data_IF_865237929911
#
_entry.id   IF_865237929911
#
_cell.length_a   1.000
_cell.length_b   1.000
_cell.length_c   1.000
_cell.angle_alpha   90.00
_cell.angle_beta   90.00
_cell.angle_gamma   90.00
#
_symmetry.space_group_name_H-M   'P 1'
#
loop_
_entity.id
_entity.type
_entity.pdbx_description
1 polymer ?
#
# COMPACT_ATOMS: atom_id res chain seq x y z
N UNK A 1 20.32 24.23 -5.23
CA UNK A 1 20.59 23.33 -6.33
C UNK A 1 19.56 21.69 -6.66
N UNK A 2 19.43 21.57 -7.83
CA UNK A 2 18.99 20.90 -8.03
C UNK A 2 19.36 19.30 -8.62
N UNK A 3 19.21 18.67 -7.71
CA UNK A 3 19.71 17.00 -7.91
C UNK A 3 19.55 16.89 -9.15
N UNK A 4 20.60 16.40 -9.74
CA UNK A 4 20.33 15.67 -11.10
C UNK A 4 19.27 14.58 -11.15
N UNK A 5 18.50 14.57 -12.39
CA UNK A 5 17.17 13.70 -12.49
C UNK A 5 17.88 12.30 -12.51
N UNK A 6 18.86 11.50 -12.39
CA UNK A 6 19.22 10.47 -12.19
C UNK A 6 19.46 10.06 -10.64
N UNK A 7 20.09 11.08 -10.12
CA UNK A 7 20.57 10.59 -8.90
C UNK A 7 19.13 10.61 -7.78
N UNK A 8 18.43 11.45 -8.54
CA UNK A 8 16.75 11.23 -7.45
C UNK A 8 16.26 10.17 -7.71
N UNK A 9 16.30 9.40 -8.63
CA UNK A 9 15.85 8.35 -9.47
C UNK A 9 16.09 6.95 -8.63
N UNK A 10 17.42 7.03 -8.66
CA UNK A 10 18.32 6.08 -8.19
C UNK A 10 17.94 6.27 -6.11
N UNK A 11 17.98 7.37 -6.12
CA UNK A 11 17.35 7.32 -4.34
C UNK A 11 16.04 7.00 -3.98
N UNK A 12 15.48 7.12 -4.63
CA UNK A 12 13.94 6.72 -4.58
C UNK A 12 13.44 5.50 -5.00
N UNK A 13 14.07 4.80 -5.66
CA UNK A 13 14.45 3.14 -5.79
C UNK A 13 15.44 2.71 -5.35
N UNK A 14 16.08 3.24 -4.39
CA UNK A 14 16.77 2.86 -2.69
C UNK A 14 15.79 2.38 -1.84
N UNK A 15 14.88 3.75 -1.80
CA UNK A 15 14.25 3.73 -0.66
C UNK A 15 13.08 2.93 -0.46
N UNK A 16 12.57 2.64 -2.08
CA UNK A 16 11.12 1.07 -2.27
C UNK A 16 11.89 0.24 -2.05
N UNK A 17 13.39 0.20 -2.64
CA UNK A 17 13.81 -1.58 -2.43
C UNK A 17 14.47 -1.61 -0.58
N UNK A 18 14.63 -0.88 -0.02
CA UNK A 18 14.95 -1.20 1.67
C UNK A 18 13.82 -1.01 2.24
N UNK A 19 12.39 -0.36 2.01
CA UNK A 19 11.45 -0.24 2.64
C UNK A 19 11.02 -2.03 2.07
N UNK A 20 11.03 -2.51 0.99
CA UNK A 20 10.58 -4.14 0.54
C UNK A 20 11.41 -4.93 1.22
N UNK A 21 13.13 -4.09 1.64
CA UNK A 21 13.33 -5.47 2.56
C UNK A 21 12.85 -5.17 4.38
N UNK A 22 12.84 -3.91 4.65
CA UNK A 22 12.09 -3.69 6.18
C UNK A 22 10.66 -4.61 6.00
N UNK A 23 10.12 -4.96 5.09
CA UNK A 23 8.92 -5.39 5.27
C UNK A 23 9.02 -7.19 5.13
N UNK A 24 10.04 -8.32 4.68
CA UNK A 24 10.46 -9.35 4.85
C UNK A 24 10.37 -9.91 5.86
N UNK A 25 10.48 -9.01 7.10
CA UNK A 25 10.41 -9.54 8.50
C UNK A 25 8.82 -10.35 8.50
N UNK A 26 8.12 -8.76 8.36
CA UNK A 26 7.14 -9.01 9.25
C UNK A 26 5.66 -9.71 8.13
N UNK A 27 6.45 -9.85 7.04
CA UNK A 27 5.65 -10.85 5.59
C UNK A 27 5.93 -12.22 6.43
N UNK A 28 7.23 -12.70 7.01
CA UNK A 28 7.63 -13.60 7.04
C UNK A 28 6.71 -14.39 8.62
N UNK A 29 6.32 -13.10 9.38
CA UNK A 29 5.20 -13.61 10.46
C UNK A 29 4.31 -13.63 9.78
N UNK A 30 3.50 -12.90 9.23
CA UNK A 30 2.32 -12.98 9.02
C UNK A 30 1.70 -13.56 7.92
N UNK A 31 1.88 -13.90 6.72
CA UNK A 31 1.49 -14.59 5.78
C UNK A 31 2.34 -16.30 5.97
N UNK A 32 1.43 -16.89 5.87
CA UNK A 32 1.28 -18.51 6.47
C UNK A 32 1.87 -19.36 4.76
N UNK A 33 2.89 -18.87 4.15
CA UNK A 33 3.94 -19.63 3.19
C UNK A 33 4.85 -20.00 3.31
N UNK A 34 4.92 -20.93 2.52
CA UNK A 34 6.90 -21.39 2.58
C UNK A 34 7.64 -20.26 1.76
N UNK A 35 8.66 -19.75 2.20
CA UNK A 35 9.34 -18.77 1.26
C UNK A 35 9.22 -19.18 0.18
N UNK A 36 9.54 -20.87 -0.65
CA UNK A 36 9.81 -20.88 -1.91
C UNK A 36 8.26 -20.96 -2.93
N UNK A 37 7.41 -20.50 -2.03
CA UNK A 37 6.26 -20.37 -3.13
C UNK A 37 6.39 -19.20 -3.92
N UNK A 38 6.02 -19.41 -5.32
CA UNK A 38 6.41 -18.42 -6.04
C UNK A 38 5.25 -17.33 -6.89
N UNK A 39 4.11 -17.53 -5.44
CA UNK A 39 3.30 -16.24 -6.00
C UNK A 39 4.42 -15.13 -4.89
N UNK A 40 4.75 -15.85 -3.90
CA UNK A 40 5.26 -14.99 -2.72
C UNK A 40 6.23 -13.70 -3.64
N UNK A 41 7.04 -14.34 -4.85
CA UNK A 41 7.58 -13.20 -5.42
C UNK A 41 7.34 -11.97 -6.13
N UNK A 42 6.36 -13.14 -6.96
CA UNK A 42 5.44 -12.35 -7.84
C UNK A 42 4.98 -10.95 -6.88
N UNK A 43 4.03 -11.53 -5.99
CA UNK A 43 3.76 -10.45 -5.26
C UNK A 43 4.69 -8.86 -4.50
N UNK A 44 5.75 -9.93 -4.33
CA UNK A 44 6.42 -9.02 -3.88
C UNK A 44 7.57 -7.94 -4.74
N UNK A 45 7.50 -8.41 -5.96
CA UNK A 45 7.83 -7.69 -6.66
C UNK A 45 6.85 -6.63 -7.35
N UNK A 46 5.44 -6.83 -7.08
CA UNK A 46 3.99 -6.09 -7.59
C UNK A 46 4.66 -5.12 -6.19
N UNK A 47 4.61 -5.65 -5.01
CA UNK A 47 5.12 -4.35 -4.06
C UNK A 47 6.11 -3.62 -4.50
N UNK A 48 7.32 -3.93 -4.48
CA UNK A 48 8.46 -3.43 -5.09
C UNK A 48 8.08 -2.02 -6.21
N UNK A 49 6.97 -2.35 -6.86
CA UNK A 49 6.85 -1.37 -8.42
C UNK A 49 5.87 -0.24 -7.88
N UNK A 50 5.05 -0.90 -6.75
CA UNK A 50 3.95 0.05 -5.76
C UNK A 50 4.50 0.85 -5.03
N UNK A 51 5.21 0.42 -4.00
CA UNK A 51 6.40 1.41 -3.11
C UNK A 51 7.35 2.31 -3.71
N UNK A 52 8.09 1.73 -5.27
CA UNK A 52 8.96 2.52 -6.07
C UNK A 52 7.76 3.92 -6.67
N UNK A 53 6.44 3.65 -6.70
CA UNK A 53 5.28 4.56 -7.34
C UNK A 53 4.96 5.79 -6.57
N UNK A 54 4.89 4.90 -5.30
CA UNK A 54 4.13 5.99 -3.69
C UNK A 54 5.25 6.65 -3.31
N UNK A 55 6.50 6.27 -3.30
CA UNK A 55 7.91 7.54 -3.33
C UNK A 55 8.23 8.41 -3.98
N UNK A 56 8.01 7.75 -5.43
CA UNK A 56 8.28 9.21 -6.31
C UNK A 56 6.99 9.78 -6.58
N UNK A 57 6.16 9.36 -6.53
CA UNK A 57 4.82 10.30 -5.96
C UNK A 57 4.74 11.05 -5.01
N UNK A 58 4.93 10.80 -3.99
CA UNK A 58 5.38 11.49 -2.44
C UNK A 58 6.25 12.50 -2.73
N UNK A 59 7.77 12.34 -3.32
CA UNK A 59 8.44 12.95 -3.61
C UNK A 59 8.08 14.69 -4.58
N UNK A 60 7.44 13.93 -5.76
CA UNK A 60 7.08 14.39 -6.79
C UNK A 60 5.70 15.77 -6.56
N UNK A 61 4.75 14.96 -5.77
CA UNK A 61 4.06 15.98 -4.71
C UNK A 61 4.75 17.45 -3.75
N UNK A 62 5.10 16.84 -3.16
CA UNK A 62 6.38 17.62 -2.22
C UNK A 62 7.22 19.08 -2.93
N UNK A 63 7.40 17.86 -4.52
CA UNK A 63 8.25 19.02 -5.09
C UNK A 63 7.55 20.37 -5.72
N UNK A 64 6.18 19.72 -6.03
CA UNK A 64 5.39 20.79 -6.73
C UNK A 64 4.36 21.67 -5.94
N UNK A 65 4.08 21.25 -4.38
CA UNK A 65 4.05 22.17 -3.48
C UNK A 65 5.02 22.79 -3.16
N UNK A 66 6.10 22.41 -2.98
CA UNK A 66 7.23 23.72 -3.04
C UNK A 66 7.30 24.70 -3.63
N UNK A 67 7.23 24.60 -4.89
CA UNK A 67 7.22 24.53 -6.25
C UNK A 67 5.89 25.98 -6.56
N UNK A 68 5.28 26.10 -5.62
CA UNK A 68 3.42 26.62 -5.65
C UNK A 68 2.84 26.19 -6.49
N UNK A 69 2.25 25.24 -7.36
CA UNK A 69 1.71 24.83 -8.14
C UNK A 69 0.52 24.12 -7.53
N UNK A 70 -0.29 25.17 -8.06
CA UNK A 70 -1.81 25.65 -7.93
C UNK A 70 -2.73 24.70 -7.86
N UNK A 71 -2.40 23.07 -8.69
CA UNK A 71 -3.13 22.27 -8.62
C UNK A 71 -2.67 21.00 -7.53
N UNK A 72 -1.55 20.95 -7.19
CA UNK A 72 -1.17 20.12 -6.27
C UNK A 72 -1.32 20.60 -5.25
N UNK A 73 -1.64 22.04 -4.97
CA UNK A 73 -2.23 22.62 -3.69
C UNK A 73 -3.52 22.02 -3.73
N UNK A 74 -4.53 22.51 -4.09
CA UNK A 74 -6.05 21.92 -4.35
C UNK A 74 -6.03 20.79 -4.30
N UNK A 75 -5.44 20.01 -4.76
CA UNK A 75 -5.50 18.33 -4.52
C UNK A 75 -5.56 17.92 -3.05
N UNK A 76 -4.53 18.44 -2.86
CA UNK A 76 -4.01 18.62 -1.01
C UNK A 76 -5.18 19.06 -0.57
N UNK A 77 -5.48 20.18 -0.78
CA UNK A 77 -6.52 20.94 0.30
C UNK A 77 -7.62 20.07 0.13
N UNK A 78 -8.25 19.27 -0.81
CA UNK A 78 -9.37 17.98 -0.76
C UNK A 78 -9.06 17.24 -0.60
N UNK A 79 -8.04 16.13 -0.57
CA UNK A 79 -7.45 15.21 0.02
C UNK A 79 -7.24 14.75 1.39
N UNK A 80 -6.80 15.79 2.03
CA UNK A 80 -6.60 15.92 3.86
C UNK A 80 -7.34 15.71 4.37
N UNK A 81 -8.65 16.77 4.29
CA UNK A 81 -9.94 16.60 5.24
C UNK A 81 -11.05 15.70 5.12
N UNK A 82 -10.88 15.09 3.64
CA UNK A 82 -11.30 13.60 3.22
C UNK A 82 -11.02 12.28 4.06
N UNK A 83 -9.62 12.41 4.02
CA UNK A 83 -8.87 11.11 4.60
C UNK A 83 -8.61 11.39 6.12
N UNK A 84 -8.65 12.84 7.03
CA UNK A 84 -8.72 12.66 8.12
C UNK A 84 -10.38 12.58 8.48
N UNK A 85 -11.09 12.50 8.00
CA UNK A 85 -12.50 12.16 8.21
C UNK A 85 -12.92 10.66 8.20
N UNK A 86 -12.23 9.91 7.15
CA UNK A 86 -12.11 8.15 7.37
C UNK A 86 -11.26 7.68 8.09
N UNK A 87 -9.94 8.39 8.04
CA UNK A 87 -9.58 8.06 9.52
C UNK A 87 -9.68 7.92 10.35
N UNK A 88 -10.87 9.16 11.16
CA UNK A 88 -11.48 9.11 12.14
C UNK A 88 -12.72 8.30 12.31
N UNK A 89 -13.18 7.75 11.52
CA UNK A 89 -14.49 6.77 11.21
C UNK A 89 -13.82 5.06 11.25
N UNK A 90 -12.70 4.93 11.04
CA UNK A 90 -11.86 3.74 10.55
C UNK A 90 -11.44 3.80 12.04
N UNK A 91 -10.99 4.55 12.63
CA UNK A 91 -10.48 4.60 14.19
C UNK A 91 -11.66 4.18 15.15
N UNK A 92 -12.75 4.33 14.55
CA UNK A 92 -13.81 4.54 15.69
C UNK A 92 -14.71 2.83 15.65
N UNK A 93 -14.22 2.34 14.03
CA UNK A 93 -14.76 0.90 13.73
C UNK A 93 -13.45 -0.04 13.75
N UNK A 94 -12.05 0.40 14.32
CA UNK A 94 -11.16 -0.61 14.23
C UNK A 94 -11.13 -1.82 14.89
N UNK A 95 -10.90 -2.66 13.96
CA UNK A 95 -10.08 -2.81 12.66
C UNK A 95 -10.91 -2.92 11.52
N UNK A 96 -12.01 -2.48 11.31
CA UNK A 96 -13.11 -2.06 10.54
C UNK A 96 -14.18 -2.87 10.70
N UNK A 97 -15.40 -2.83 9.88
CA UNK A 97 -16.64 -4.27 9.93
C UNK A 97 -15.92 -5.15 9.16
N UNK A 98 -16.06 -6.40 9.13
CA UNK A 98 -15.35 -7.32 8.81
C UNK A 98 -17.04 -8.92 8.50
N UNK A 99 -17.28 -8.55 7.10
CA UNK A 99 -18.10 -10.01 6.97
C UNK A 99 -17.59 -11.54 7.00
N UNK A 100 -18.10 -12.42 7.21
CA UNK A 100 -17.79 -13.47 6.68
C UNK A 100 -16.90 -13.92 5.01
N UNK A 101 -16.85 -12.84 4.46
CA UNK A 101 -16.79 -13.24 3.33
C UNK A 101 -15.19 -12.62 3.24
N UNK A 102 -15.20 -11.26 3.81
CA UNK A 102 -14.11 -10.65 4.30
C UNK A 102 -12.83 -11.73 4.84
N UNK A 103 -13.65 -12.13 5.75
CA UNK A 103 -12.92 -13.21 6.57
C UNK A 103 -12.13 -14.29 6.07
N UNK A 104 -12.58 -15.13 5.29
CA UNK A 104 -12.44 -16.12 4.34
C UNK A 104 -10.86 -15.88 3.73
N UNK A 105 -11.53 -14.53 2.74
CA UNK A 105 -10.55 -13.72 1.69
C UNK A 105 -9.22 -13.65 2.32
N UNK A 106 -9.08 -12.68 3.68
CA UNK A 106 -8.37 -12.51 4.40
C UNK A 106 -7.88 -13.92 4.83
N UNK A 107 -8.03 -15.08 5.16
CA UNK A 107 -7.69 -16.26 5.57
C UNK A 107 -6.75 -16.50 4.28
N UNK A 108 -7.43 -16.63 3.09
CA UNK A 108 -6.73 -16.92 1.44
C UNK A 108 -5.43 -15.85 1.30
N UNK A 109 -5.78 -14.85 1.62
CA UNK A 109 -4.35 -13.77 1.43
C UNK A 109 -2.93 -14.69 2.00
N UNK A 110 -3.62 -14.52 3.38
CA UNK A 110 -2.61 -14.62 4.58
C UNK A 110 -2.01 -16.20 3.90
N UNK A 111 -2.68 -17.00 3.08
CA UNK A 111 -2.15 -18.11 2.05
C UNK A 111 -1.23 -17.76 1.10
N UNK A 112 -1.60 -16.55 0.38
CA UNK A 112 -1.39 -15.87 -1.10
C UNK A 112 -2.19 -16.47 -1.78
N UNK A 113 -3.32 -17.03 -1.85
CA UNK A 113 -4.36 -18.18 -2.59
C UNK A 113 -5.49 -17.11 -2.88
N UNK A 114 -5.50 -17.14 -4.50
CA UNK A 114 -6.62 -16.26 -4.79
C UNK A 114 -7.75 -16.91 -4.65
N UNK A 115 -9.16 -15.96 -4.37
CA UNK A 115 -10.23 -16.95 -3.86
C UNK A 115 -10.88 -17.12 -5.12
N UNK A 116 -11.20 -18.48 -5.43
CA UNK A 116 -12.32 -19.16 -6.58
C UNK A 116 -13.62 -18.74 -7.05
N UNK A 117 -14.36 -17.67 -5.78
CA UNK A 117 -15.56 -16.95 -6.10
C UNK A 117 -15.42 -15.81 -6.33
N UNK A 118 -14.28 -14.90 -5.71
CA UNK A 118 -14.02 -13.81 -5.39
C UNK A 118 -13.34 -13.20 -7.04
N UNK A 119 -13.05 -11.91 -7.49
CA UNK A 119 -12.04 -11.55 -8.57
C UNK A 119 -11.00 -12.02 -7.98
N UNK A 120 -9.82 -12.25 -8.89
CA UNK A 120 -8.67 -12.06 -8.72
C UNK A 120 -7.97 -10.90 -8.33
N UNK A 121 -8.09 -9.66 -8.92
CA UNK A 121 -7.79 -8.56 -8.69
C UNK A 121 -7.93 -8.20 -6.91
N UNK A 122 -9.58 -8.80 -6.46
CA UNK A 122 -9.49 -8.30 -5.12
C UNK A 122 -8.95 -9.37 -3.88
N UNK A 123 -8.57 -10.48 -4.54
CA UNK A 123 -7.55 -11.11 -3.93
C UNK A 123 -6.11 -10.59 -3.70
N UNK A 124 -5.61 -10.38 -4.90
CA UNK A 124 -4.36 -9.44 -5.00
C UNK A 124 -4.52 -7.95 -4.14
N UNK A 125 -5.03 -7.57 -4.43
CA UNK A 125 -5.14 -6.08 -3.45
C UNK A 125 -5.26 -6.41 -2.27
N UNK A 126 -5.62 -7.67 -1.85
CA UNK A 126 -6.09 -7.81 -0.28
C UNK A 126 -4.40 -8.56 -0.43
N UNK A 127 -3.73 -9.12 -0.91
CA UNK A 127 -2.40 -9.59 -0.35
C UNK A 127 -1.42 -8.16 -0.05
N UNK A 128 -1.52 -7.62 -1.03
CA UNK A 128 -0.89 -6.44 -1.22
C UNK A 128 -0.93 -5.52 -0.14
N UNK A 129 -2.18 -5.21 0.28
CA UNK A 129 -2.78 -4.55 0.65
C UNK A 129 -2.01 -4.91 2.61
N UNK A 130 -1.77 -5.95 2.70
CA UNK A 130 -1.53 -6.53 3.83
C UNK A 130 -0.09 -6.92 3.85
N UNK A 131 0.92 -6.98 2.65
CA UNK A 131 2.17 -6.40 2.85
C UNK A 131 2.61 -5.01 3.08
N UNK A 132 2.04 -4.29 2.88
CA UNK A 132 2.11 -2.99 2.91
C UNK A 132 1.77 -2.55 4.72
N UNK A 133 0.65 -3.20 5.60
CA UNK A 133 0.35 -3.12 6.40
C UNK A 133 -0.28 -4.52 7.26
N UNK A 134 0.84 -5.46 8.04
CA UNK A 134 0.76 -6.57 8.10
C UNK A 134 -0.55 -7.19 9.06
N UNK A 135 -1.68 -6.33 8.88
CA UNK A 135 -2.89 -6.58 9.79
C UNK A 135 -4.20 -6.45 9.55
N UNK A 136 -5.54 -7.00 9.83
CA UNK A 136 -6.55 -7.15 8.96
C UNK A 136 -6.96 -5.56 8.98
N UNK A 137 -7.03 -4.60 9.52
CA UNK A 137 -7.01 -3.18 9.36
C UNK A 137 -6.43 -2.19 8.85
N UNK A 138 -5.06 -3.17 8.09
CA UNK A 138 -4.51 -2.70 6.85
C UNK A 138 -5.12 -2.82 5.47
N UNK A 139 -5.64 -3.78 5.35
CA UNK A 139 -6.95 -3.77 3.97
C UNK A 139 -7.67 -2.50 4.07
N UNK A 140 -8.31 -2.08 5.08
CA UNK A 140 -9.37 -1.12 4.89
C UNK A 140 -8.33 0.04 4.81
N UNK A 141 -7.18 0.31 5.81
CA UNK A 141 -6.23 1.60 5.67
C UNK A 141 -6.17 2.01 4.07
N UNK A 142 -5.51 0.57 3.68
CA UNK A 142 -4.81 1.12 2.34
C UNK A 142 -6.62 1.69 1.22
N UNK A 143 -7.05 0.65 1.18
CA UNK A 143 -8.63 1.13 1.06
C UNK A 143 -8.83 2.90 1.37
N UNK A 144 -8.85 3.20 2.06
CA UNK A 144 -9.32 4.36 2.38
C UNK A 144 -8.36 5.34 2.08
N UNK A 145 -6.91 5.35 1.87
CA UNK A 145 -5.36 5.71 1.20
C UNK A 145 -6.25 5.86 -0.32
N UNK A 146 -6.56 4.84 -0.78
CA UNK A 146 -6.59 4.82 -1.92
C UNK A 146 -8.37 5.71 -2.62
N UNK A 147 -9.47 5.63 -1.97
CA UNK A 147 -10.57 6.25 -2.61
C UNK A 147 -10.11 7.72 -1.97
N UNK A 148 -9.19 8.41 -0.83
CA UNK A 148 -8.88 9.40 -0.54
C UNK A 148 -8.11 10.49 -1.79
N UNK A 149 -7.28 9.55 -2.61
CA UNK A 149 -5.92 10.18 -3.11
C UNK A 149 -7.04 10.52 -4.46
#
# INVERSE_FOLDING_TARGET
>A
MKTPAKKRTAAELAAAVLWCALTLGTDRLFFRYDWRTPAFFVYKALFLVLAFGLVHGAVTLVQKLRAGDKFARRWVAWTLPYLAVNLVILLIVWPGIWGNDDLAVLYLARTLQPNSWQHFLTSGAFILSLMFVPMPGGVVLVQNLLISG
#
